data_IF_077892312683
#
_entry.id   IF_077892312683
#
_cell.length_a   1.000
_cell.length_b   1.000
_cell.length_c   1.000
_cell.angle_alpha   90.00
_cell.angle_beta   90.00
_cell.angle_gamma   90.00
#
_symmetry.space_group_name_H-M   'P 1'
#
loop_
_entity.id
_entity.type
_entity.pdbx_description
1 polymer ?
#
# COMPACT_ATOMS: atom_id res chain seq x y z
N UNK A 1 -11.12 23.69 21.79
CA UNK A 1 -10.35 24.85 22.28
C UNK A 1 -10.28 25.19 20.11
N UNK A 2 -10.87 26.42 20.20
CA UNK A 2 -10.40 26.84 18.88
C UNK A 2 -9.10 26.84 18.25
N UNK A 3 -8.21 26.55 17.64
CA UNK A 3 -6.80 26.87 17.18
C UNK A 3 -6.65 27.63 16.29
N UNK A 4 -5.68 28.24 15.85
CA UNK A 4 -5.07 29.01 14.74
C UNK A 4 -3.79 28.50 14.83
N UNK A 5 -3.37 28.09 13.07
CA UNK A 5 -2.41 27.91 12.99
C UNK A 5 -1.99 28.21 11.64
N UNK A 6 -0.55 28.34 10.95
CA UNK A 6 0.00 28.99 10.17
C UNK A 6 1.14 27.68 9.95
N UNK A 7 1.11 27.53 8.39
CA UNK A 7 1.89 26.68 7.61
C UNK A 7 2.78 27.17 6.34
N UNK A 8 4.23 27.62 6.68
CA UNK A 8 4.78 28.27 5.36
C UNK A 8 4.61 27.23 4.23
N UNK A 9 4.02 27.73 2.64
CA UNK A 9 3.87 26.79 1.83
C UNK A 9 2.51 25.78 1.60
N UNK A 10 1.91 25.81 3.05
CA UNK A 10 1.16 24.53 2.36
C UNK A 10 -0.44 24.62 3.90
N UNK A 11 -1.18 25.17 3.15
CA UNK A 11 -1.55 25.68 2.28
C UNK A 11 -1.62 27.09 1.64
N UNK A 12 -1.76 27.15 0.51
CA UNK A 12 -1.11 28.78 0.33
C UNK A 12 -2.29 29.92 0.87
N UNK A 13 -2.59 30.03 2.11
CA UNK A 13 -3.57 31.00 2.63
C UNK A 13 -2.55 32.67 2.16
N UNK A 14 -2.05 32.66 1.35
CA UNK A 14 -1.26 33.80 1.57
C UNK A 14 -2.15 35.53 1.87
N UNK A 15 -1.88 36.15 3.13
CA UNK A 15 -2.74 37.15 3.73
C UNK A 15 -3.04 37.97 2.22
N UNK A 16 -4.63 37.96 2.70
CA UNK A 16 -5.66 38.78 1.94
C UNK A 16 -5.51 40.40 2.31
N UNK A 17 -5.39 41.21 1.73
CA UNK A 17 -5.58 42.31 2.21
C UNK A 17 -7.67 42.64 1.94
N UNK A 18 -7.52 43.16 3.18
CA UNK A 18 -9.81 43.53 2.66
C UNK A 18 -9.86 44.63 1.77
N UNK A 19 -10.88 44.37 1.11
CA UNK A 19 -11.49 45.98 0.43
C UNK A 19 -13.06 46.11 0.03
N UNK A 20 -12.99 47.10 1.04
CA UNK A 20 -14.54 47.51 1.19
C UNK A 20 -14.76 48.89 0.35
N UNK A 21 -15.84 48.63 -0.47
CA UNK A 21 -16.51 49.63 -1.08
C UNK A 21 -17.25 50.34 -1.22
N UNK A 22 -17.54 51.87 -1.40
CA UNK A 22 -18.62 52.38 -1.43
C UNK A 22 -19.13 52.62 -2.51
N UNK A 23 -20.60 51.73 -2.37
CA UNK A 23 -21.61 52.27 -3.85
C UNK A 23 -22.59 53.67 -3.12
N UNK A 24 -22.58 54.54 -3.97
CA UNK A 24 -23.80 55.39 -4.35
C UNK A 24 -25.00 55.10 -5.26
N UNK A 25 -26.03 55.58 -4.82
CA UNK A 25 -27.14 55.13 -5.14
C UNK A 25 -28.39 56.24 -5.35
N UNK A 26 -29.15 56.34 -6.28
CA UNK A 26 -30.21 57.16 -6.10
C UNK A 26 -29.69 58.78 -6.32
N UNK A 27 -29.32 59.08 -7.38
CA UNK A 27 -29.21 60.16 -8.20
C UNK A 27 -29.21 60.26 -9.86
N UNK A 28 -30.31 61.48 -10.46
CA UNK A 28 -29.82 61.40 -11.93
C UNK A 28 -28.69 60.68 -12.45
N UNK A 29 -26.96 61.92 -12.03
CA UNK A 29 -25.99 61.48 -12.42
C UNK A 29 -25.26 60.70 -11.25
N UNK A 30 -25.39 60.34 -10.17
CA UNK A 30 -24.62 59.41 -9.05
C UNK A 30 -23.57 60.51 -8.48
N UNK A 31 -23.28 61.75 -8.93
CA UNK A 31 -22.52 62.54 -9.15
C UNK A 31 -22.62 63.64 -7.11
N UNK A 32 -22.04 63.15 -6.39
CA UNK A 32 -23.28 64.34 -5.54
C UNK A 32 -21.97 65.20 -5.06
N UNK A 33 -22.94 66.46 -5.06
CA UNK A 33 -22.61 67.87 -5.35
C UNK A 33 -22.95 68.90 -4.00
N UNK A 34 -22.45 67.94 -3.01
CA UNK A 34 -23.30 68.58 -1.95
C UNK A 34 -23.74 67.69 -0.75
N UNK A 35 -23.40 68.35 0.80
CA UNK A 35 -23.40 67.67 2.10
C UNK A 35 -22.50 67.10 2.96
N UNK A 36 -22.51 66.14 3.46
CA UNK A 36 -21.71 65.92 4.84
C UNK A 36 -21.82 64.08 5.02
N UNK A 37 -20.70 63.53 5.09
CA UNK A 37 -20.60 61.92 5.57
C UNK A 37 -20.03 61.47 6.97
N UNK A 38 -20.55 60.62 7.34
CA UNK A 38 -19.26 59.65 8.73
C UNK A 38 -19.28 58.69 8.22
N UNK A 39 -17.52 58.11 9.07
CA UNK A 39 -17.39 56.41 8.85
C UNK A 39 -17.42 56.01 10.21
N UNK A 40 -18.06 55.20 10.32
CA UNK A 40 -18.16 54.36 12.02
C UNK A 40 -17.23 53.00 11.96
N UNK A 41 -16.51 53.08 12.49
CA UNK A 41 -15.47 51.74 12.51
C UNK A 41 -15.04 51.33 14.24
N UNK A 42 -15.92 50.31 14.52
CA UNK A 42 -15.63 48.95 15.82
C UNK A 42 -16.01 50.22 17.00
N UNK A 43 -17.08 50.92 16.49
CA UNK A 43 -17.82 51.38 17.38
C UNK A 43 -17.29 53.16 17.84
N UNK A 44 -16.58 53.78 16.94
CA UNK A 44 -16.00 55.03 16.90
C UNK A 44 -16.58 55.91 15.37
N UNK A 45 -17.09 56.74 15.42
CA UNK A 45 -17.50 57.61 14.24
C UNK A 45 -16.47 58.80 14.07
N UNK A 46 -15.97 58.93 12.73
CA UNK A 46 -15.48 60.31 12.29
C UNK A 46 -16.20 61.47 12.85
N UNK A 47 -15.72 62.61 12.94
CA UNK A 47 -16.17 63.80 12.37
C UNK A 47 -17.39 63.89 11.25
N UNK A 48 -17.80 64.66 10.85
CA UNK A 48 -18.14 65.03 9.34
C UNK A 48 -17.14 65.30 8.81
N UNK A 49 -17.51 64.62 7.16
CA UNK A 49 -16.28 65.03 6.25
C UNK A 49 -17.64 65.74 5.25
N UNK A 50 -16.45 66.49 4.19
CA UNK A 50 -17.32 66.92 3.61
C UNK A 50 -17.40 66.26 2.30
N UNK A 51 -18.39 66.40 1.29
CA UNK A 51 -18.35 65.67 0.18
C UNK A 51 -17.17 65.69 -1.39
N UNK A 52 -16.75 66.97 -0.89
CA UNK A 52 -15.99 66.73 -1.89
C UNK A 52 -14.34 66.74 -1.36
N UNK A 53 -14.39 66.10 0.41
CA UNK A 53 -12.85 65.77 0.64
C UNK A 53 -12.42 64.63 -0.05
N UNK A 54 -11.28 65.56 -0.06
CA UNK A 54 -9.70 64.04 -1.11
C UNK A 54 -9.84 63.24 -0.04
N UNK A 55 -9.26 62.17 -0.76
CA UNK A 55 -8.67 60.45 -0.36
C UNK A 55 -8.18 61.12 1.16
N UNK A 56 -6.99 61.78 0.99
CA UNK A 56 -6.31 62.01 2.14
C UNK A 56 -6.80 62.74 3.68
N UNK A 57 -7.74 63.47 3.50
CA UNK A 57 -8.50 63.98 4.06
C UNK A 57 -9.85 63.12 5.21
N UNK A 58 -9.99 61.88 4.54
CA UNK A 58 -11.02 60.70 4.33
C UNK A 58 -10.10 59.69 5.49
N UNK A 59 -8.48 59.45 5.27
CA UNK A 59 -7.56 59.27 5.79
C UNK A 59 -7.37 59.38 6.51
N UNK A 60 -7.15 61.13 7.27
CA UNK A 60 -6.74 61.27 8.17
C UNK A 60 -8.15 61.52 9.52
N UNK A 61 -9.40 61.43 8.86
CA UNK A 61 -10.14 61.47 9.58
C UNK A 61 -10.52 59.71 10.44
N UNK A 62 -10.39 59.44 9.67
CA UNK A 62 -9.89 57.58 9.83
C UNK A 62 -9.17 57.39 10.95
N UNK A 63 -7.84 57.85 10.51
CA UNK A 63 -7.03 57.42 11.47
C UNK A 63 -6.74 58.60 12.86
N UNK A 64 -7.52 59.49 12.71
CA UNK A 64 -8.53 60.07 14.29
C UNK A 64 -8.96 59.15 15.20
N UNK A 65 -9.72 57.99 14.72
CA UNK A 65 -9.95 56.71 15.34
C UNK A 65 -9.33 56.30 16.20
N UNK A 66 -9.46 55.82 17.79
CA UNK A 66 -8.90 55.66 18.65
C UNK A 66 -8.45 53.71 18.42
N UNK A 67 -9.96 53.82 17.63
CA UNK A 67 -9.53 51.75 16.82
C UNK A 67 -8.52 51.27 15.93
N UNK A 68 -7.89 52.71 14.92
CA UNK A 68 -7.49 52.29 13.81
C UNK A 68 -6.21 53.54 13.98
N UNK A 69 -5.06 52.36 13.89
CA UNK A 69 -3.67 52.41 13.84
C UNK A 69 -2.84 53.14 12.45
N UNK A 70 -1.90 54.09 12.44
CA UNK A 70 -1.25 54.50 10.99
C UNK A 70 -1.19 53.34 10.06
N UNK A 71 -1.35 53.35 9.04
CA UNK A 71 -1.20 51.90 7.76
C UNK A 71 -2.46 51.00 8.06
N UNK A 72 -3.16 51.09 9.32
CA UNK A 72 -4.50 49.99 8.93
C UNK A 72 -5.51 50.17 7.81
N UNK A 73 -5.83 51.08 7.22
CA UNK A 73 -6.08 51.56 6.33
C UNK A 73 -6.34 52.44 5.36
N UNK A 74 -6.17 51.98 4.04
CA UNK A 74 -5.84 53.00 3.13
C UNK A 74 -6.90 53.03 2.07
N UNK A 75 -7.19 54.44 2.33
CA UNK A 75 -7.84 55.17 1.23
C UNK A 75 -7.70 55.22 -0.68
N UNK A 76 -8.31 54.82 -1.25
CA UNK A 76 -7.70 54.97 -2.91
C UNK A 76 -8.64 56.61 -3.63
N UNK A 77 -9.36 56.91 -3.28
CA UNK A 77 -10.37 57.90 -3.40
C UNK A 77 -11.09 58.98 -3.07
N UNK A 78 -11.61 60.11 -3.44
CA UNK A 78 -12.81 60.74 -3.20
C UNK A 78 -14.64 59.84 -3.08
N UNK A 79 -15.54 60.46 -2.68
CA UNK A 79 -16.35 59.80 -2.60
C UNK A 79 -17.46 60.17 -4.02
N UNK A 80 -17.29 60.36 -4.78
CA UNK A 80 -17.56 61.43 -6.23
C UNK A 80 -17.13 60.08 -6.98
N UNK A 81 -15.92 59.57 -6.77
CA UNK A 81 -14.86 59.00 -6.99
C UNK A 81 -14.70 57.23 -7.49
N UNK A 82 -15.86 57.04 -6.40
CA UNK A 82 -15.88 55.48 -6.07
C UNK A 82 -14.57 54.99 -5.07
N UNK A 83 -14.83 55.34 -3.23
CA UNK A 83 -13.67 54.97 -2.59
C UNK A 83 -14.25 53.52 -2.27
N UNK A 84 -12.75 53.01 -2.05
CA UNK A 84 -12.27 51.74 -1.75
C UNK A 84 -11.45 52.08 -0.38
N UNK A 85 -11.45 51.71 0.43
CA UNK A 85 -11.16 51.06 1.97
C UNK A 85 -10.03 50.19 1.71
N UNK A 86 -8.96 49.91 2.06
CA UNK A 86 -8.09 48.65 1.81
C UNK A 86 -7.68 48.40 3.49
N UNK A 87 -7.92 47.35 3.84
CA UNK A 87 -7.18 47.36 4.96
C UNK A 87 -6.18 46.16 5.01
N UNK A 88 -5.29 46.50 5.78
CA UNK A 88 -4.00 46.15 6.18
C UNK A 88 -4.24 43.98 6.22
N UNK A 89 -3.41 43.67 4.98
CA UNK A 89 -3.69 41.83 4.91
C UNK A 89 -3.08 41.51 6.62
N UNK A 90 -2.84 42.14 7.11
CA UNK A 90 -2.31 41.47 9.05
C UNK A 90 -3.41 42.11 10.03
N UNK A 91 -4.93 42.60 9.68
CA UNK A 91 -6.00 42.56 10.21
C UNK A 91 -6.64 41.41 10.14
N UNK A 92 -6.62 40.58 8.52
CA UNK A 92 -7.56 39.66 8.38
C UNK A 92 -8.78 39.92 8.02
N UNK A 93 -9.80 39.38 8.31
CA UNK A 93 -11.33 39.64 7.98
C UNK A 93 -11.77 40.19 9.12
N UNK A 94 -12.33 41.78 8.68
CA UNK A 94 -12.70 42.74 9.66
C UNK A 94 -14.03 42.89 9.07
N UNK A 95 -14.95 43.69 10.52
CA UNK A 95 -16.26 44.02 10.43
C UNK A 95 -16.37 45.80 8.94
N UNK A 96 -17.55 45.74 8.53
CA UNK A 96 -17.80 46.46 7.72
C UNK A 96 -18.12 47.44 8.00
N UNK A 97 -17.08 49.26 7.67
CA UNK A 97 -17.37 49.78 7.49
C UNK A 97 -18.95 50.48 7.77
N UNK A 98 -19.21 51.32 8.71
CA UNK A 98 -20.88 52.24 8.65
C UNK A 98 -20.65 53.54 7.71
N UNK A 99 -21.73 53.49 6.91
CA UNK A 99 -21.69 54.95 6.41
C UNK A 99 -22.70 55.61 7.16
N UNK A 100 -22.47 56.70 7.11
CA UNK A 100 -24.09 57.81 7.53
C UNK A 100 -23.65 58.97 6.65
N UNK A 101 -24.86 59.14 5.88
CA UNK A 101 -24.47 60.32 4.58
C UNK A 101 -25.83 61.17 4.82
N UNK A 102 -25.41 62.68 4.10
CA UNK A 102 -26.35 63.32 4.29
C UNK A 102 -26.00 64.60 2.92
N UNK A 103 -25.54 63.59 1.83
CA UNK A 103 -25.05 63.84 0.61
C UNK A 103 -26.27 64.54 -0.15
N UNK A 104 -26.11 65.08 -1.34
CA UNK A 104 -27.42 65.29 -2.28
C UNK A 104 -26.19 65.45 -3.37
N UNK A 105 -27.31 65.56 -4.82
CA UNK A 105 -27.10 65.98 -5.70
C UNK A 105 -28.04 66.40 -6.80
N UNK A 106 -27.93 67.64 -7.00
CA UNK A 106 -29.05 69.00 -7.68
C UNK A 106 -30.26 69.09 -6.59
N UNK A 107 -29.36 68.72 -5.28
CA UNK A 107 -30.50 69.33 -3.78
C UNK A 107 -31.31 67.55 -3.94
N UNK A 108 -31.19 66.78 -4.56
CA UNK A 108 -31.81 65.23 -4.01
C UNK A 108 -30.75 64.32 -3.04
N UNK A 109 -31.50 63.87 -2.03
CA UNK A 109 -30.28 62.75 -1.32
C UNK A 109 -29.77 61.80 -1.77
N UNK A 110 -28.30 61.60 -1.92
CA UNK A 110 -27.40 60.53 -2.46
C UNK A 110 -27.56 59.33 -0.99
N UNK A 111 -28.05 58.06 -1.45
CA UNK A 111 -27.40 57.06 -0.32
C UNK A 111 -26.10 56.26 -0.92
N UNK A 112 -25.76 56.39 0.70
CA UNK A 112 -24.18 56.10 0.26
C UNK A 112 -23.90 54.58 1.04
N UNK A 113 -23.84 53.24 0.51
CA UNK A 113 -23.69 51.85 1.15
C UNK A 113 -22.24 51.57 0.72
N UNK A 114 -21.54 50.70 2.31
CA UNK A 114 -20.31 49.82 1.76
C UNK A 114 -20.74 48.39 1.70
N UNK A 115 -19.98 47.80 0.90
CA UNK A 115 -19.62 46.65 0.63
C UNK A 115 -18.68 45.79 0.51
N UNK A 116 -18.34 44.86 1.21
CA UNK A 116 -16.88 44.27 1.35
C UNK A 116 -16.82 43.64 -0.22
N UNK A 117 -15.69 44.14 -0.41
CA UNK A 117 -15.68 43.67 -2.17
C UNK A 117 -14.67 42.20 -2.33
N UNK A 118 -13.58 42.49 -1.34
CA UNK A 118 -12.54 41.25 -1.09
C UNK A 118 -12.91 40.69 0.40
N UNK A 119 -12.66 39.75 0.68
CA UNK A 119 -13.08 39.27 2.29
C UNK A 119 -11.19 39.32 2.75
N UNK A 120 -11.02 39.89 3.88
CA UNK A 120 -9.31 39.77 4.35
C UNK A 120 -9.08 38.67 4.86
N UNK A 121 -7.91 38.34 4.64
CA UNK A 121 -7.71 36.99 5.80
C UNK A 121 -6.04 37.21 6.00
N UNK A 122 -5.72 36.55 7.01
CA UNK A 122 -4.25 36.81 7.99
C UNK A 122 -3.86 36.14 7.82
N UNK A 123 -4.22 35.25 7.04
CA UNK A 123 -3.39 33.71 6.16
C UNK A 123 -3.34 32.43 7.90
N UNK A 124 -4.03 33.23 8.75
CA UNK A 124 -3.82 31.46 9.56
C UNK A 124 -5.38 30.81 9.40
N UNK A 125 -5.40 29.61 9.55
CA UNK A 125 -6.34 28.53 9.38
C UNK A 125 -6.83 28.27 10.38
N UNK A 126 -8.21 28.48 11.11
CA UNK A 126 -8.59 28.33 12.48
C UNK A 126 -9.71 26.58 12.31
N UNK A 127 -9.54 25.92 13.61
CA UNK A 127 -10.02 24.97 13.53
C UNK A 127 -10.85 24.63 15.03
N UNK A 128 -12.00 24.47 15.23
CA UNK A 128 -12.36 23.72 16.44
C UNK A 128 -11.47 22.98 17.52
N UNK A 129 -10.53 21.81 16.95
CA UNK A 129 -9.63 21.23 17.81
C UNK A 129 -8.06 21.90 17.90
N UNK A 130 -7.21 21.34 18.92
CA UNK A 130 -5.57 21.35 18.65
C UNK A 130 -5.25 20.03 17.68
N UNK A 131 -5.93 19.12 17.24
CA UNK A 131 -5.68 18.13 16.05
C UNK A 131 -5.94 18.99 14.62
N UNK A 132 -5.04 18.85 13.96
CA UNK A 132 -5.24 19.02 12.75
C UNK A 132 -4.54 18.06 11.45
N UNK A 133 -5.27 17.49 11.15
CA UNK A 133 -4.74 16.56 9.94
C UNK A 133 -5.28 16.37 8.64
N UNK A 134 -5.73 17.58 8.40
CA UNK A 134 -6.46 18.37 7.15
C UNK A 134 -5.43 19.71 6.27
N UNK A 135 -4.51 19.59 6.89
CA UNK A 135 -3.59 21.03 6.38
C UNK A 135 -2.71 20.82 5.66
N UNK A 136 -2.02 19.33 6.21
CA UNK A 136 -0.51 18.77 5.13
C UNK A 136 -1.23 17.11 5.29
N UNK A 137 -1.02 17.00 3.69
CA UNK A 137 -1.57 15.14 3.72
C UNK A 137 -0.66 14.48 4.12
N UNK A 138 -1.16 13.73 5.00
CA UNK A 138 -0.91 12.42 5.17
C UNK A 138 0.27 12.87 6.39
N UNK A 139 -0.13 13.92 7.18
CA UNK A 139 0.42 14.86 8.74
C UNK A 139 -0.67 15.19 9.34
N UNK A 140 -0.77 14.59 10.67
CA UNK A 140 -1.72 14.75 11.60
C UNK A 140 -0.91 15.98 12.64
N UNK A 141 -1.07 16.94 12.82
CA UNK A 141 -0.24 17.70 13.95
C UNK A 141 -1.10 17.78 15.33
N UNK A 142 -0.48 17.93 16.67
CA UNK A 142 -1.14 18.05 17.87
C UNK A 142 -0.35 19.16 18.31
N UNK A 143 -1.32 20.50 18.23
CA UNK A 143 -1.44 21.70 18.93
C UNK A 143 -1.24 21.89 20.34
N UNK A 144 -0.05 22.18 20.70
CA UNK A 144 -0.18 21.85 22.54
C UNK A 144 0.60 23.11 22.86
N UNK A 145 0.86 24.32 22.00
CA UNK A 145 1.00 25.48 22.87
C UNK A 145 1.43 26.58 21.72
N UNK A 146 1.51 27.90 22.21
CA UNK A 146 1.87 28.76 21.35
C UNK A 146 3.40 29.06 20.66
N UNK A 147 3.29 29.60 19.70
CA UNK A 147 4.74 29.67 19.10
C UNK A 147 4.98 31.15 19.10
N UNK A 148 5.83 31.61 19.28
CA UNK A 148 6.26 33.14 18.60
C UNK A 148 6.24 33.58 17.20
N UNK A 149 6.21 34.75 16.76
CA UNK A 149 6.01 35.36 15.59
C UNK A 149 7.22 34.23 14.80
N UNK A 150 8.50 33.94 15.16
CA UNK A 150 9.06 33.47 14.11
C UNK A 150 8.75 31.80 13.97
N UNK A 151 7.88 31.24 14.48
CA UNK A 151 7.33 29.62 14.31
C UNK A 151 8.28 28.65 14.84
N UNK A 152 8.18 27.53 14.69
CA UNK A 152 9.08 26.21 14.65
C UNK A 152 8.85 25.44 13.79
N UNK A 153 10.21 25.25 13.40
CA UNK A 153 10.63 24.29 12.33
C UNK A 153 10.34 22.72 12.58
N UNK A 154 9.41 21.98 11.68
CA UNK A 154 9.03 20.78 11.57
C UNK A 154 9.62 20.39 10.43
N UNK A 155 10.01 19.34 10.98
CA UNK A 155 11.23 18.26 9.90
C UNK A 155 10.56 16.88 9.87
N UNK A 156 10.23 16.62 8.58
CA UNK A 156 9.70 15.13 8.68
C UNK A 156 10.80 14.21 8.19
N UNK A 157 11.33 12.98 8.93
CA UNK A 157 11.96 12.25 8.10
C UNK A 157 11.62 10.50 7.75
N UNK A 158 12.19 9.85 7.01
CA UNK A 158 11.69 8.88 6.52
C UNK A 158 12.57 8.19 7.70
N UNK A 159 11.48 6.70 7.91
CA UNK A 159 11.79 6.28 9.27
C UNK A 159 12.46 4.58 8.95
N UNK A 160 13.89 4.90 8.34
CA UNK A 160 14.49 3.51 7.77
C UNK A 160 14.49 2.33 9.18
N UNK A 161 14.78 2.91 10.21
CA UNK A 161 14.96 1.92 10.89
C UNK A 161 13.88 1.13 11.19
N UNK A 162 12.77 1.37 10.98
CA UNK A 162 11.52 0.22 11.11
C UNK A 162 11.71 -0.68 10.14
N UNK A 163 12.15 -0.12 8.71
CA UNK A 163 12.22 -1.06 7.55
C UNK A 163 13.38 -2.17 8.16
N UNK A 164 14.32 -2.01 8.32
CA UNK A 164 15.72 -2.70 8.56
C UNK A 164 15.61 -3.67 9.80
N UNK A 165 14.40 -3.00 11.12
CA UNK A 165 14.02 -3.64 12.13
C UNK A 165 12.97 -5.41 11.81
N UNK A 166 12.18 -4.99 10.70
CA UNK A 166 10.90 -5.33 10.16
C UNK A 166 11.80 -6.99 9.39
N UNK A 167 12.80 -6.65 8.33
CA UNK A 167 13.79 -7.31 7.30
C UNK A 167 14.73 -8.00 8.22
N UNK A 168 15.35 -7.59 9.45
CA UNK A 168 15.65 -8.90 10.92
C UNK A 168 15.36 -9.48 10.72
N UNK A 169 13.58 -9.19 11.01
CA UNK A 169 12.94 -10.19 11.96
C UNK A 169 12.94 -11.25 11.22
N UNK A 170 12.64 -10.64 9.35
CA UNK A 170 12.30 -11.79 8.77
C UNK A 170 13.60 -12.99 8.42
N UNK A 171 14.45 -12.18 8.59
CA UNK A 171 15.94 -12.90 8.42
C UNK A 171 15.80 -14.32 9.55
N UNK A 172 15.75 -13.32 10.89
CA UNK A 172 15.29 -14.49 12.27
C UNK A 172 14.88 -15.38 12.03
N UNK A 173 13.39 -15.34 10.95
CA UNK A 173 12.20 -16.23 11.31
C UNK A 173 12.87 -17.20 10.06
N UNK A 174 13.05 -16.76 8.73
CA UNK A 174 14.09 -17.29 7.57
C UNK A 174 15.13 -18.61 8.29
N UNK A 175 16.08 -17.96 8.75
CA UNK A 175 17.40 -18.55 9.53
C UNK A 175 16.50 -19.86 10.30
N UNK A 176 15.60 -19.55 11.26
CA UNK A 176 15.08 -20.69 12.26
C UNK A 176 14.30 -22.19 11.18
N UNK A 177 13.67 -21.54 10.40
CA UNK A 177 13.13 -22.39 9.78
C UNK A 177 14.38 -23.19 8.82
N UNK A 178 15.22 -22.76 8.79
CA UNK A 178 16.58 -22.92 7.41
C UNK A 178 17.36 -24.61 8.73
N UNK A 179 17.65 -23.64 10.20
CA UNK A 179 18.12 -24.54 10.68
C UNK A 179 17.71 -25.86 11.18
N UNK A 180 16.47 -25.51 11.45
CA UNK A 180 15.18 -26.55 11.82
C UNK A 180 14.85 -27.76 10.95
N UNK A 181 15.37 -26.92 9.53
CA UNK A 181 15.41 -28.15 8.18
C UNK A 181 16.69 -28.94 7.91
N UNK A 182 17.63 -28.39 8.43
CA UNK A 182 19.05 -28.62 8.26
C UNK A 182 19.22 -30.24 9.19
N UNK A 183 18.64 -29.28 10.60
CA UNK A 183 18.62 -30.49 11.99
C UNK A 183 18.16 -32.02 11.53
N UNK A 184 16.26 -31.74 10.84
CA UNK A 184 16.07 -32.45 10.44
C UNK A 184 16.16 -33.55 9.07
N UNK A 185 17.54 -32.74 8.23
CA UNK A 185 17.24 -33.39 7.06
C UNK A 185 18.99 -33.51 6.91
N UNK A 186 19.78 -33.32 7.78
CA UNK A 186 21.07 -33.02 7.66
C UNK A 186 21.48 -34.41 8.59
N UNK A 187 22.87 -34.90 8.12
CA UNK A 187 23.89 -36.27 9.17
C UNK A 187 24.37 -35.20 9.97
N UNK A 188 24.59 -35.59 11.55
CA UNK A 188 24.98 -34.89 12.48
C UNK A 188 26.31 -35.70 12.76
N UNK A 189 27.61 -34.77 12.24
CA UNK A 189 28.97 -35.60 12.17
C UNK A 189 29.51 -35.83 13.33
N UNK A 190 29.11 -34.84 14.48
CA UNK A 190 29.15 -34.99 16.24
C UNK A 190 28.56 -36.59 17.27
N UNK A 191 27.06 -36.33 16.78
CA UNK A 191 26.75 -37.70 17.31
C UNK A 191 26.81 -38.89 16.50
N UNK A 192 27.34 -38.63 15.12
CA UNK A 192 26.96 -39.76 14.16
C UNK A 192 25.39 -40.17 14.03
N UNK A 193 24.46 -39.63 13.81
CA UNK A 193 23.27 -39.81 13.42
C UNK A 193 22.81 -39.01 12.48
N UNK A 194 21.99 -39.79 11.70
CA UNK A 194 21.36 -38.73 10.73
C UNK A 194 19.67 -38.39 11.01
N UNK A 195 19.57 -37.30 11.06
CA UNK A 195 18.19 -36.83 11.09
C UNK A 195 17.15 -37.70 10.63
N UNK A 196 15.86 -37.62 10.98
CA UNK A 196 14.86 -37.80 10.77
C UNK A 196 14.40 -38.04 9.62
N UNK A 197 14.62 -37.37 8.79
CA UNK A 197 13.71 -36.46 7.08
C UNK A 197 15.28 -36.81 6.51
N UNK A 198 16.29 -37.13 6.93
CA UNK A 198 17.17 -37.56 6.00
C UNK A 198 16.73 -38.11 4.46
N UNK A 199 17.16 -37.43 3.27
CA UNK A 199 16.90 -37.96 2.53
C UNK A 199 15.81 -37.87 1.55
N UNK A 200 14.76 -37.34 2.18
CA UNK A 200 13.35 -36.71 2.02
C UNK A 200 13.40 -35.63 0.76
N UNK A 201 12.65 -36.23 -0.34
CA UNK A 201 12.81 -35.12 -1.75
C UNK A 201 12.05 -33.71 -1.12
N UNK A 202 10.59 -33.72 -0.26
CA UNK A 202 9.22 -33.01 0.31
C UNK A 202 10.63 -31.60 0.88
N UNK A 203 11.69 -32.34 2.03
CA UNK A 203 11.94 -31.32 2.82
C UNK A 203 12.78 -30.48 2.19
N UNK A 204 13.57 -31.26 0.82
CA UNK A 204 14.53 -30.89 -0.01
C UNK A 204 13.95 -29.24 -1.22
N UNK A 205 12.56 -30.03 -1.36
CA UNK A 205 12.08 -28.85 -2.49
C UNK A 205 11.19 -27.63 -1.51
N UNK A 206 11.10 -28.17 0.12
CA UNK A 206 10.62 -26.71 0.96
C UNK A 206 11.74 -25.58 0.90
N UNK A 207 12.77 -26.53 1.30
CA UNK A 207 14.03 -25.53 1.21
C UNK A 207 14.50 -24.35 0.19
N UNK A 208 14.26 -25.42 -1.20
CA UNK A 208 14.36 -24.86 -2.41
C UNK A 208 13.48 -23.67 -2.86
N UNK A 209 12.45 -24.08 -2.68
CA UNK A 209 11.23 -22.94 -2.56
C UNK A 209 11.02 -21.67 -2.02
N UNK A 210 11.76 -22.05 -0.75
CA UNK A 210 12.17 -20.64 0.12
C UNK A 210 13.13 -19.97 -0.49
N UNK A 211 14.12 -20.72 -0.89
CA UNK A 211 15.46 -20.06 -1.58
C UNK A 211 15.61 -19.33 -2.42
N UNK A 212 14.60 -19.59 -3.20
CA UNK A 212 14.56 -19.32 -5.09
C UNK A 212 14.26 -17.88 -4.94
N UNK A 213 13.24 -17.05 -4.50
CA UNK A 213 12.71 -16.06 -4.33
C UNK A 213 13.84 -14.78 -4.25
N UNK A 214 14.63 -15.54 -3.27
CA UNK A 214 16.25 -14.45 -2.29
C UNK A 214 17.49 -14.19 -3.38
N UNK A 215 17.28 -15.77 -4.70
CA UNK A 215 18.83 -15.57 -5.61
C UNK A 215 18.41 -15.43 -6.77
N UNK A 216 17.16 -15.19 -6.91
CA UNK A 216 16.27 -14.93 -8.49
C UNK A 216 16.51 -13.35 -8.90
N UNK A 217 16.19 -13.06 -9.89
CA UNK A 217 15.72 -11.38 -10.13
C UNK A 217 13.92 -11.35 -9.55
N UNK A 218 13.60 -10.39 -8.83
CA UNK A 218 12.05 -10.37 -8.53
C UNK A 218 11.43 -10.44 -9.94
N UNK A 219 10.28 -10.80 -9.75
CA UNK A 219 9.18 -10.28 -10.73
C UNK A 219 8.54 -9.20 -11.56
N UNK A 220 8.80 -9.23 -12.58
CA UNK A 220 7.89 -7.72 -12.88
C UNK A 220 9.37 -6.96 -12.91
N UNK A 221 10.40 -6.80 -12.09
CA UNK A 221 11.53 -5.29 -12.57
C UNK A 221 12.35 -6.33 -13.34
N UNK A 222 12.70 -5.26 -14.18
CA UNK A 222 13.37 -4.90 -15.26
C UNK A 222 14.74 -3.95 -15.77
N UNK A 223 15.59 -4.41 -16.17
CA UNK A 223 16.89 -4.18 -16.47
C UNK A 223 16.91 -2.67 -16.92
N UNK A 224 17.42 -1.85 -16.69
CA UNK A 224 17.31 -0.35 -17.11
C UNK A 224 16.44 0.95 -16.67
N UNK A 225 15.26 0.11 -16.21
CA UNK A 225 13.95 1.09 -15.44
C UNK A 225 14.43 0.80 -14.06
N UNK A 226 14.51 -0.61 -13.64
CA UNK A 226 14.27 -0.46 -12.04
C UNK A 226 16.05 -0.57 -11.78
N UNK A 227 16.06 0.22 -10.74
CA UNK A 227 17.38 0.43 -10.10
C UNK A 227 17.80 -1.03 -9.02
N UNK A 228 17.21 -1.54 -8.81
CA UNK A 228 17.37 -3.51 -8.09
C UNK A 228 16.18 -4.35 -9.12
N UNK A 229 17.04 -5.19 -9.07
CA UNK A 229 16.72 -5.87 -9.22
C UNK A 229 16.33 -7.59 -8.77
N UNK A 230 16.85 -8.02 -7.66
CA UNK A 230 17.35 -8.83 -6.85
C UNK A 230 17.79 -8.55 -5.11
N UNK A 231 17.39 -9.35 -4.18
CA UNK A 231 17.27 -9.52 -2.87
C UNK A 231 18.77 -9.00 -2.45
N UNK A 232 19.88 -9.76 -3.02
CA UNK A 232 21.27 -9.36 -3.10
C UNK A 232 21.69 -8.00 -3.63
N UNK A 233 21.26 -7.48 -4.18
CA UNK A 233 21.38 -6.05 -4.84
C UNK A 233 21.25 -4.98 -3.22
N UNK A 234 20.36 -5.33 -2.60
CA UNK A 234 19.96 -4.45 -1.29
C UNK A 234 20.82 -4.91 0.00
N UNK A 235 21.49 -6.01 -0.44
CA UNK A 235 22.42 -6.11 0.93
C UNK A 235 21.95 -7.95 1.28
N UNK A 236 20.86 -8.50 1.22
CA UNK A 236 20.32 -9.61 1.41
C UNK A 236 21.45 -10.92 1.14
N UNK A 237 22.28 -11.42 1.88
CA UNK A 237 23.29 -12.28 1.69
C UNK A 237 22.99 -13.70 1.86
N UNK A 238 22.92 -14.85 1.33
CA UNK A 238 22.99 -16.30 1.31
C UNK A 238 24.15 -16.89 1.93
N UNK A 239 24.75 -17.23 2.77
CA UNK A 239 25.46 -18.21 2.43
C UNK A 239 25.90 -19.56 1.50
N UNK A 240 26.52 -20.38 1.98
CA UNK A 240 26.81 -21.94 1.17
C UNK A 240 25.89 -22.87 2.06
N UNK A 241 25.62 -23.02 3.30
CA UNK A 241 24.71 -23.20 4.18
C UNK A 241 22.94 -23.08 3.61
N UNK A 242 22.85 -22.08 3.19
CA UNK A 242 21.65 -21.29 3.05
C UNK A 242 21.00 -20.49 3.92
N UNK A 243 22.05 -19.89 5.11
CA UNK A 243 21.75 -18.71 6.07
C UNK A 243 21.56 -17.27 5.24
N UNK A 244 20.43 -16.72 5.80
CA UNK A 244 20.68 -15.23 5.18
C UNK A 244 21.18 -14.59 6.35
N UNK A 245 21.94 -13.63 5.86
CA UNK A 245 22.03 -12.16 6.40
C UNK A 245 21.57 -11.06 5.68
N UNK A 246 21.54 -9.66 6.32
CA UNK A 246 21.55 -8.62 5.94
C UNK A 246 22.57 -7.80 6.36
N UNK A 247 23.28 -7.48 4.88
CA UNK A 247 24.49 -6.15 5.09
C UNK A 247 23.92 -5.03 5.06
N UNK A 248 23.92 -4.22 6.61
CA UNK A 248 23.14 -2.85 6.85
C UNK A 248 24.01 -1.87 6.11
N UNK A 249 25.34 -1.88 5.95
CA UNK A 249 25.65 -0.94 4.83
C UNK A 249 25.57 -0.74 3.39
N UNK A 250 25.34 -2.17 3.11
CA UNK A 250 24.53 -2.04 1.67
C UNK A 250 23.33 -1.66 1.42
N UNK A 251 22.61 -2.09 2.75
CA UNK A 251 20.73 -1.35 2.63
C UNK A 251 21.04 -0.05 2.83
N UNK A 252 22.06 0.55 3.36
CA UNK A 252 21.57 1.90 4.00
C UNK A 252 22.34 2.19 2.64
N UNK A 253 23.19 2.42 1.74
CA UNK A 253 23.38 2.74 0.16
C UNK A 253 22.37 2.46 -0.67
N UNK A 254 21.93 1.20 -0.80
CA UNK A 254 20.89 1.46 -1.16
C UNK A 254 19.45 2.01 -1.21
N UNK A 255 18.91 2.53 -0.27
CA UNK A 255 18.02 3.04 0.87
C UNK A 255 18.59 4.23 0.22
N UNK A 256 19.13 5.47 0.13
CA UNK A 256 19.95 6.31 -0.15
C UNK A 256 20.26 6.67 -1.83
N UNK A 257 20.03 5.50 -2.16
CA UNK A 257 20.09 5.31 -3.93
C UNK A 257 18.66 5.63 -4.67
N UNK A 258 17.71 4.56 -4.16
CA UNK A 258 16.49 4.30 -4.57
C UNK A 258 15.45 4.07 -3.14
N UNK A 259 15.02 4.64 -2.71
CA UNK A 259 14.39 4.75 -1.49
C UNK A 259 13.10 3.56 -2.25
N UNK A 260 12.60 4.29 -2.78
CA UNK A 260 11.09 3.96 -3.66
C UNK A 260 11.28 2.26 -4.30
N UNK A 261 12.58 1.81 -5.04
CA UNK A 261 12.69 0.61 -5.47
C UNK A 261 13.13 -0.40 -4.50
N UNK A 262 13.79 0.07 -3.28
CA UNK A 262 14.20 -0.97 -2.30
C UNK A 262 12.96 -1.24 -1.34
N UNK A 263 11.64 -0.50 -1.60
CA UNK A 263 10.26 -0.98 -0.99
C UNK A 263 9.93 -1.55 -1.72
N UNK A 264 10.02 -1.71 -3.42
CA UNK A 264 8.90 -2.05 -4.35
C UNK A 264 9.95 -3.69 -4.08
N UNK A 265 11.07 -3.53 -4.25
CA UNK A 265 11.73 -4.99 -4.28
C UNK A 265 11.64 -5.85 -3.30
N UNK A 266 11.21 -5.27 -1.86
CA UNK A 266 10.95 -6.02 -0.39
C UNK A 266 9.27 -6.04 -0.65
N UNK A 267 8.26 -5.87 -1.26
CA UNK A 267 6.97 -6.06 -0.38
C UNK A 267 5.71 -5.31 -1.60
N UNK A 268 6.30 -5.31 -3.07
CA UNK A 268 5.28 -4.92 -3.99
C UNK A 268 4.51 -5.89 -3.86
N UNK A 269 3.35 -5.63 -3.87
CA UNK A 269 2.03 -6.60 -4.00
C UNK A 269 1.70 -6.44 -5.09
N UNK A 270 1.85 -6.90 -6.24
CA UNK A 270 1.47 -7.00 -7.51
C UNK A 270 0.83 -5.67 -7.95
N UNK A 271 1.74 -4.13 -7.35
CA UNK A 271 2.14 -3.18 -8.56
C UNK A 271 2.24 -2.68 -9.43
N UNK A 272 1.18 -2.19 -10.24
CA UNK A 272 1.67 -1.82 -11.79
C UNK A 272 2.22 -0.96 -12.37
N UNK A 273 2.60 -0.96 -13.27
CA UNK A 273 2.98 0.16 -14.65
C UNK A 273 2.75 0.04 -15.89
N UNK A 274 2.17 1.11 -16.51
CA UNK A 274 2.20 0.94 -18.12
C UNK A 274 3.71 1.89 -18.56
N UNK A 275 3.80 1.20 -19.98
CA UNK A 275 4.89 1.96 -20.80
C UNK A 275 3.70 2.67 -22.11
N UNK A 276 2.50 2.92 -21.56
CA UNK A 276 1.40 3.42 -22.40
C UNK A 276 0.99 4.83 -21.30
N UNK A 277 0.44 6.14 -22.06
CA UNK A 277 -0.34 7.13 -22.02
C UNK A 277 -1.84 6.39 -22.03
N UNK A 278 -2.14 5.47 -22.61
CA UNK A 278 -3.50 5.30 -23.09
C UNK A 278 -4.43 4.38 -21.94
N UNK A 279 -3.11 3.18 -22.30
CA UNK A 279 -3.83 1.76 -21.61
C UNK A 279 -2.90 2.15 -20.41
N UNK A 280 -3.68 2.22 -19.23
CA UNK A 280 -2.70 2.14 -17.86
C UNK A 280 -3.27 0.84 -17.01
N UNK A 281 -2.62 0.62 -16.03
CA UNK A 281 -2.83 0.03 -15.29
C UNK A 281 -3.77 0.55 -13.91
N UNK A 282 -4.82 -0.41 -14.01
CA UNK A 282 -5.92 -0.03 -12.80
C UNK A 282 -5.88 -1.00 -11.65
N UNK A 283 -5.64 -2.40 -11.87
CA UNK A 283 -5.65 -3.45 -10.33
C UNK A 283 -5.22 -4.49 -11.03
N UNK A 284 -4.27 -5.77 -9.76
CA UNK A 284 -4.09 -6.91 -10.02
C UNK A 284 -4.54 -7.53 -8.60
N UNK A 285 -4.74 -8.73 -8.63
CA UNK A 285 -5.00 -9.58 -7.55
C UNK A 285 -3.91 -9.96 -6.81
N UNK A 286 -3.37 -9.65 -5.80
CA UNK A 286 -1.92 -10.24 -4.24
C UNK A 286 -2.52 -11.95 -5.07
N UNK A 287 -3.70 -12.28 -5.07
CA UNK A 287 -3.51 -14.05 -4.92
C UNK A 287 -3.51 -14.72 -6.51
N UNK A 288 -4.20 -13.96 -7.27
CA UNK A 288 -4.49 -14.87 -8.46
C UNK A 288 -3.35 -14.04 -9.96
N UNK A 289 -3.45 -12.71 -9.84
CA UNK A 289 -2.42 -12.33 -11.00
C UNK A 289 -0.78 -13.10 -10.45
N UNK A 290 -0.35 -12.96 -12.05
CA UNK A 290 0.69 -13.76 -11.63
C UNK A 290 1.68 -12.27 -11.97
N UNK A 291 2.69 -12.37 -11.69
CA UNK A 291 3.77 -10.91 -11.24
C UNK A 291 4.65 -11.31 -12.67
N UNK A 292 4.76 -10.16 -13.41
CA UNK A 292 5.45 -10.20 -14.74
C UNK A 292 5.65 -8.81 -15.84
N UNK A 293 5.68 -9.35 -16.93
CA UNK A 293 5.44 -8.21 -17.97
C UNK A 293 4.14 -8.55 -19.29
N UNK A 294 3.37 -7.89 -18.85
CA UNK A 294 2.19 -8.67 -19.78
C UNK A 294 2.31 -7.87 -21.39
N UNK A 295 1.61 -8.44 -22.23
CA UNK A 295 1.49 -7.38 -23.84
C UNK A 295 -0.06 -7.45 -23.61
N UNK A 296 -0.23 -5.84 -23.68
CA UNK A 296 -1.63 -5.81 -24.04
C UNK A 296 -2.18 -5.23 -25.43
N UNK A 297 -3.49 -5.68 -26.16
CA UNK A 297 -3.43 -5.38 -27.59
C UNK A 297 -5.06 -4.76 -27.19
N UNK A 298 -5.51 -4.03 -27.69
CA UNK A 298 -6.66 -3.02 -27.61
C UNK A 298 -7.38 -2.54 -28.83
N UNK A 299 -8.62 -3.59 -29.78
CA UNK A 299 -8.92 -2.85 -31.05
C UNK A 299 -10.05 -2.10 -31.33
N UNK A 300 -10.19 -0.84 -31.64
CA UNK A 300 -10.92 -0.06 -32.04
C UNK A 300 -11.88 -0.66 -33.18
N UNK A 301 -13.40 -0.57 -32.98
CA UNK A 301 -14.05 -0.54 -34.23
C UNK A 301 -14.31 1.03 -35.23
N UNK A 302 -14.94 0.32 -36.06
CA UNK A 302 -15.39 1.59 -37.12
C UNK A 302 -15.80 2.43 -36.78
N UNK A 303 -16.30 2.72 -35.59
CA UNK A 303 -17.21 3.99 -34.59
C UNK A 303 -16.30 4.12 -33.58
N UNK A 304 -15.26 4.01 -33.56
CA UNK A 304 -14.06 4.61 -32.34
C UNK A 304 -14.45 3.47 -31.29
N UNK A 305 -15.00 2.84 -31.06
CA UNK A 305 -15.45 2.12 -29.52
C UNK A 305 -14.90 0.80 -29.77
N UNK A 306 -14.36 0.42 -28.26
CA UNK A 306 -13.69 -0.82 -27.95
C UNK A 306 -14.23 -1.84 -28.67
N UNK A 307 -13.71 -2.58 -29.69
CA UNK A 307 -14.30 -3.70 -29.84
C UNK A 307 -13.80 -5.22 -29.24
N UNK A 308 -12.40 -5.26 -29.27
CA UNK A 308 -11.75 -6.55 -28.30
C UNK A 308 -10.51 -6.66 -27.78
N UNK A 309 -10.32 -6.82 -26.55
CA UNK A 309 -9.06 -6.81 -25.67
C UNK A 309 -8.34 -7.88 -25.34
N UNK A 310 -6.85 -8.07 -25.39
CA UNK A 310 -6.52 -9.31 -25.59
C UNK A 310 -5.12 -9.21 -24.61
N UNK A 311 -4.80 -10.08 -24.22
CA UNK A 311 -3.51 -9.97 -23.14
C UNK A 311 -2.55 -11.66 -22.86
N UNK A 312 -1.60 -11.21 -23.07
CA UNK A 312 -0.57 -12.45 -22.81
C UNK A 312 0.50 -11.94 -22.01
N UNK A 313 1.02 -12.55 -21.44
CA UNK A 313 2.75 -12.58 -20.55
C UNK A 313 3.71 -12.21 -22.36
N UNK A 314 4.13 -11.38 -21.74
CA UNK A 314 5.49 -10.92 -23.17
C UNK A 314 6.61 -11.86 -23.48
N UNK A 315 6.65 -12.74 -22.46
CA UNK A 315 7.30 -14.00 -22.82
C UNK A 315 7.27 -15.00 -23.70
N UNK A 316 5.32 -14.81 -23.94
CA UNK A 316 4.42 -15.94 -24.66
C UNK A 316 4.56 -15.61 -25.74
N UNK A 317 4.86 -16.50 -26.60
CA UNK A 317 4.81 -16.24 -28.56
C UNK A 317 2.80 -15.30 -28.77
N UNK A 318 3.12 -14.64 -29.74
CA UNK A 318 1.58 -14.07 -30.28
C UNK A 318 0.35 -15.10 -30.34
N UNK A 319 0.31 -16.33 -30.86
CA UNK A 319 -0.67 -16.97 -30.82
C UNK A 319 -0.86 -17.42 -29.81
N UNK A 320 -0.63 -17.14 -28.17
CA UNK A 320 -1.09 -16.89 -26.83
C UNK A 320 -1.89 -15.84 -25.93
N UNK A 321 -2.34 -15.06 -26.92
CA UNK A 321 -3.35 -13.65 -26.87
C UNK A 321 -4.54 -14.28 -26.11
N UNK A 322 -4.87 -14.34 -24.76
CA UNK A 322 -6.45 -14.72 -24.12
C UNK A 322 -7.40 -13.03 -24.67
N UNK A 323 -8.79 -14.18 -25.03
CA UNK A 323 -9.42 -12.65 -24.83
C UNK A 323 -9.50 -12.04 -23.18
N UNK A 324 -9.87 -10.55 -23.23
CA UNK A 324 -9.80 -9.98 -22.15
C UNK A 324 -11.51 -9.56 -21.72
N UNK A 325 -11.90 -9.78 -20.90
CA UNK A 325 -13.57 -9.27 -20.56
C UNK A 325 -13.46 -7.89 -20.77
N UNK A 326 -14.16 -6.84 -21.32
CA UNK A 326 -14.37 -5.56 -21.21
C UNK A 326 -15.82 -4.96 -20.93
N UNK A 327 -15.87 -3.96 -19.74
CA UNK A 327 -16.60 -3.32 -19.09
C UNK A 327 -16.57 -1.79 -18.98
N UNK A 328 -17.13 -1.06 -19.54
CA UNK A 328 -16.95 0.45 -20.02
C UNK A 328 -15.22 0.47 -20.76
N UNK A 329 -14.39 1.23 -19.33
CA UNK A 329 -12.67 2.03 -19.85
C UNK A 329 -12.25 0.06 -19.14
N UNK A 330 -12.89 -0.28 -18.67
CA UNK A 330 -12.10 -1.30 -17.79
C UNK A 330 -11.79 -2.84 -18.56
N UNK A 331 -10.82 -3.29 -18.61
CA UNK A 331 -10.29 -4.79 -19.33
C UNK A 331 -9.76 -5.18 -18.22
N UNK A 332 -10.16 -6.67 -18.06
CA UNK A 332 -10.05 -7.18 -17.30
C UNK A 332 -9.72 -8.95 -17.82
N UNK A 333 -8.58 -9.48 -17.22
CA UNK A 333 -7.84 -10.14 -17.96
C UNK A 333 -8.62 -11.76 -17.62
N UNK A 334 -8.39 -12.69 -18.52
CA UNK A 334 -9.15 -14.14 -18.25
C UNK A 334 -9.25 -14.24 -16.86
N UNK A 335 -10.32 -14.80 -16.00
CA UNK A 335 -10.14 -14.93 -14.95
C UNK A 335 -10.94 -16.31 -14.63
N UNK A 336 -10.30 -17.03 -15.71
CA UNK A 336 -10.78 -19.00 -15.67
C UNK A 336 -9.91 -19.70 -14.66
N UNK A 337 -10.54 -20.26 -13.64
CA UNK A 337 -10.20 -21.35 -12.56
C UNK A 337 -10.09 -22.81 -12.76
N UNK A 338 -9.28 -23.28 -12.47
CA UNK A 338 -9.14 -24.92 -12.64
C UNK A 338 -10.18 -25.64 -11.47
N UNK A 339 -10.17 -26.31 -11.87
CA UNK A 339 -11.01 -27.62 -10.80
C UNK A 339 -10.57 -27.66 -8.89
N UNK A 340 -9.55 -27.44 -9.21
CA UNK A 340 -8.51 -26.93 -7.98
C UNK A 340 -8.28 -25.50 -6.68
N UNK A 341 -8.96 -24.47 -7.94
CA UNK A 341 -9.06 -22.85 -7.32
C UNK A 341 -8.11 -22.54 -7.68
N UNK A 342 -7.33 -22.74 -9.03
CA UNK A 342 -6.12 -22.48 -8.88
C UNK A 342 -6.49 -21.14 -10.23
N UNK A 343 -5.57 -20.04 -10.83
CA UNK A 343 -6.12 -19.03 -11.75
C UNK A 343 -5.27 -20.04 -12.93
N UNK A 344 -5.72 -20.32 -13.92
CA UNK A 344 -5.70 -21.29 -15.39
C UNK A 344 -4.64 -20.23 -16.08
N UNK A 345 -4.83 -18.57 -16.17
CA UNK A 345 -3.75 -18.14 -16.69
C UNK A 345 -3.24 -16.91 -16.15
N UNK A 346 -1.77 -16.70 -16.36
CA UNK A 346 -0.85 -15.46 -15.44
C UNK A 346 -1.59 -14.21 -15.50
N UNK A 347 -2.45 -14.10 -16.36
CA UNK A 347 -3.33 -12.69 -16.28
C UNK A 347 -4.54 -12.87 -16.03
N UNK A 348 -4.52 -13.90 -14.64
CA UNK A 348 -6.21 -13.38 -13.95
C UNK A 348 -6.46 -12.37 -12.96
N UNK A 349 -7.50 -11.97 -13.17
CA UNK A 349 -7.48 -10.62 -12.36
C UNK A 349 -6.80 -9.82 -12.58
N UNK A 350 -6.23 -9.33 -13.43
CA UNK A 350 -4.84 -8.70 -14.15
C UNK A 350 -5.99 -7.28 -14.49
N UNK A 351 -6.52 -6.07 -13.78
CA UNK A 351 -7.52 -5.16 -14.73
C UNK A 351 -6.68 -4.06 -14.81
N UNK A 352 -6.84 -3.14 -16.23
CA UNK A 352 -6.41 -2.25 -16.86
C UNK A 352 -7.97 -0.91 -17.14
N UNK A 353 -7.20 -0.15 -17.82
CA UNK A 353 -7.82 1.30 -18.17
C UNK A 353 -7.33 1.27 -19.50
N UNK A 354 -8.62 1.29 -20.65
CA UNK A 354 -8.14 2.15 -22.00
C UNK A 354 -9.26 2.98 -22.45
N UNK A 355 -9.13 4.33 -23.05
CA UNK A 355 -10.16 5.12 -23.28
C UNK A 355 -11.11 3.79 -24.18
N UNK A 356 -12.54 4.73 -23.94
CA UNK A 356 -13.89 4.17 -24.75
C UNK A 356 -13.92 4.69 -26.19
N UNK A 357 -13.18 6.05 -26.34
CA UNK A 357 -13.28 5.95 -28.01
C UNK A 357 -11.86 6.45 -28.06
N UNK A 358 -11.44 5.59 -29.19
CA UNK A 358 -9.92 5.64 -30.00
C UNK A 358 -10.12 5.96 -30.95
N UNK A 359 -8.87 5.79 -32.28
CA UNK A 359 -8.72 6.30 -33.38
C UNK A 359 -10.20 5.26 -34.04
N UNK A 360 -10.90 5.50 -35.27
CA UNK A 360 -11.52 4.34 -35.76
C UNK A 360 -10.82 2.98 -36.28
N UNK A 361 -11.02 1.93 -36.39
CA UNK A 361 -10.47 0.59 -37.05
C UNK A 361 -9.11 0.56 -36.68
N UNK A 362 -8.57 0.96 -35.47
CA UNK A 362 -7.42 1.15 -34.98
C UNK A 362 -7.04 0.09 -33.98
N UNK A 363 -5.88 -0.62 -34.21
CA UNK A 363 -5.13 -1.21 -32.82
C UNK A 363 -4.00 -0.46 -31.89
N UNK A 364 -3.66 -0.44 -30.43
CA UNK A 364 -3.32 -0.05 -30.16
C UNK A 364 -2.53 -1.05 -29.23
N UNK A 365 -1.22 -0.85 -28.37
CA UNK A 365 -0.19 -2.24 -27.44
C UNK A 365 -0.11 -1.34 -26.51
N UNK A 366 -0.11 -2.11 -25.55
CA UNK A 366 0.88 -1.81 -24.11
C UNK A 366 1.56 -2.60 -23.61
N UNK A 367 2.78 -2.23 -23.28
CA UNK A 367 3.34 -3.46 -22.17
C UNK A 367 3.19 -3.22 -20.84
N UNK A 368 2.48 -3.91 -19.79
CA UNK A 368 2.03 -3.36 -18.70
C UNK A 368 3.31 -4.39 -17.62
N UNK A 369 3.59 -3.99 -16.87
CA UNK A 369 4.58 -5.04 -15.56
C UNK A 369 3.59 -4.78 -13.84
N UNK A 370 3.85 -5.85 -13.74
CA UNK A 370 3.35 -5.99 -12.77
C UNK A 370 4.67 -6.73 -11.50
N UNK A 371 4.32 -5.69 -10.57
CA UNK A 371 5.60 -6.38 -9.65
C UNK A 371 5.24 -6.90 -8.37
N UNK A 372 6.31 -7.89 -8.31
CA UNK A 372 5.77 -8.95 -6.96
C UNK A 372 7.28 -8.41 -5.84
N UNK A 373 7.38 -8.09 -5.03
CA UNK A 373 8.56 -8.08 -3.76
C UNK A 373 9.06 -9.70 -3.15
N UNK A 374 10.04 -9.88 -3.32
CA UNK A 374 10.50 -11.30 -2.68
C UNK A 374 9.96 -11.49 -1.35
N UNK A 375 9.30 -10.67 -0.86
CA UNK A 375 9.12 -11.17 -0.05
C UNK A 375 7.89 -12.30 -0.07
N UNK A 376 6.63 -11.29 -0.66
CA UNK A 376 5.49 -12.10 -1.23
C UNK A 376 5.66 -12.97 -1.88
N UNK A 377 6.72 -13.11 -2.89
CA UNK A 377 6.98 -14.55 -3.41
C UNK A 377 7.47 -15.51 -2.23
N UNK A 378 7.64 -15.30 -1.39
CA UNK A 378 8.12 -16.33 0.08
C UNK A 378 6.76 -16.76 0.81
N UNK A 379 5.78 -15.62 0.76
CA UNK A 379 4.74 -15.78 1.04
C UNK A 379 3.84 -16.85 0.22
N UNK A 380 3.73 -16.80 -0.83
CA UNK A 380 3.10 -17.65 -1.83
C UNK A 380 3.77 -18.48 -2.24
N UNK A 381 4.82 -19.34 -1.75
CA UNK A 381 5.33 -20.36 -1.69
C UNK A 381 5.40 -20.87 0.01
N UNK A 382 4.71 -20.36 0.77
CA UNK A 382 4.38 -20.67 1.82
C UNK A 382 3.08 -21.19 2.13
N UNK A 383 2.15 -20.47 0.86
CA UNK A 383 0.80 -20.74 0.98
C UNK A 383 0.32 -21.96 -0.08
N UNK A 384 1.39 -21.78 -0.70
CA UNK A 384 0.92 -23.60 -1.24
C UNK A 384 1.80 -24.57 -0.77
N UNK A 385 2.71 -24.68 -0.24
CA UNK A 385 3.15 -25.54 0.99
C UNK A 385 2.30 -26.10 1.88
N UNK A 386 1.82 -24.93 2.20
CA UNK A 386 0.96 -25.03 4.14
C UNK A 386 -0.76 -25.41 3.37
N UNK A 387 -1.04 -25.07 2.33
CA UNK A 387 -2.40 -25.09 1.82
C UNK A 387 -3.11 -26.90 2.45
N UNK A 388 -4.13 -26.28 3.39
CA UNK A 388 -4.88 -27.43 3.90
C UNK A 388 -4.93 -28.58 3.32
N UNK A 389 -5.31 -28.41 1.81
CA UNK A 389 -6.42 -29.50 1.30
C UNK A 389 -5.23 -30.43 0.09
N UNK A 390 -4.67 -29.78 -0.38
CA UNK A 390 -3.50 -29.63 -1.90
C UNK A 390 -2.39 -29.43 -1.34
N UNK A 391 -1.65 -28.60 -0.39
CA UNK A 391 -0.44 -28.05 -0.50
C UNK A 391 0.74 -29.46 0.08
N UNK A 392 1.75 -29.12 -0.55
CA UNK A 392 2.86 -30.69 -0.33
C UNK A 392 2.93 -31.29 1.03
N UNK A 393 3.02 -30.13 2.07
CA UNK A 393 3.30 -30.90 3.52
C UNK A 393 2.05 -31.97 3.68
N UNK A 394 1.01 -31.35 3.30
CA UNK A 394 -0.53 -32.60 3.64
C UNK A 394 -0.97 -33.51 2.81
N UNK A 395 0.13 -33.45 1.90
CA UNK A 395 -0.39 -34.46 0.47
C UNK A 395 0.99 -35.22 1.24
N UNK A 396 2.23 -35.14 1.67
CA UNK A 396 3.27 -36.00 2.44
C UNK A 396 2.54 -36.84 3.45
N UNK A 397 2.15 -36.02 4.54
CA UNK A 397 1.66 -36.37 5.60
C UNK A 397 1.30 -37.66 5.10
N UNK A 398 -0.32 -37.53 4.27
CA UNK A 398 -1.30 -38.40 3.48
C UNK A 398 -0.45 -39.41 3.30
N UNK A 399 0.78 -39.41 2.29
CA UNK A 399 1.46 -40.28 1.82
C UNK A 399 2.35 -41.53 2.71
N UNK A 400 2.93 -41.02 3.57
CA UNK A 400 3.57 -41.22 5.47
C UNK A 400 2.14 -42.32 5.64
N UNK A 401 1.08 -41.50 6.57
CA UNK A 401 0.35 -42.04 7.27
C UNK A 401 -0.12 -43.62 6.29
N UNK A 402 -0.17 -43.78 5.09
CA UNK A 402 -0.92 -44.38 4.26
C UNK A 402 0.39 -45.73 4.14
N UNK A 403 1.76 -45.37 4.24
CA UNK A 403 2.26 -46.48 4.24
C UNK A 403 2.74 -47.00 5.23
N UNK A 404 2.41 -46.08 6.53
CA UNK A 404 1.90 -46.91 8.25
C UNK A 404 1.11 -47.90 8.37
N UNK A 405 -0.10 -47.59 7.49
CA UNK A 405 -1.34 -48.24 7.68
C UNK A 405 -0.87 -49.38 7.59
N UNK A 406 -0.28 -49.74 5.93
CA UNK A 406 0.14 -50.72 4.88
C UNK A 406 1.13 -51.69 5.76
N UNK A 407 2.04 -50.71 6.43
CA UNK A 407 3.18 -51.89 7.07
C UNK A 407 2.58 -52.56 8.48
N UNK A 408 1.42 -51.56 9.21
CA UNK A 408 0.83 -52.33 10.00
C UNK A 408 -0.20 -53.64 10.09
N UNK A 409 -0.80 -53.02 8.90
CA UNK A 409 -1.01 -54.62 8.07
C UNK A 409 -0.61 -56.01 7.71
N UNK A 410 0.79 -55.58 7.16
CA UNK A 410 1.66 -56.44 7.26
C UNK A 410 2.28 -56.89 8.18
N UNK A 411 2.48 -56.61 9.34
CA UNK A 411 2.77 -57.01 10.24
C UNK A 411 1.71 -58.07 11.41
N UNK A 412 0.72 -57.76 11.11
CA UNK A 412 -0.76 -57.93 11.54
C UNK A 412 -0.73 -59.88 11.02
N UNK A 413 -0.63 -59.50 9.65
CA UNK A 413 -0.23 -60.73 8.82
C UNK A 413 0.63 -61.15 9.32
N UNK A 414 2.19 -61.11 9.57
CA UNK A 414 3.33 -62.42 9.60
C UNK A 414 2.91 -62.40 11.20
N UNK A 415 2.69 -61.88 12.23
CA UNK A 415 2.75 -62.29 13.70
C UNK A 415 1.03 -63.42 12.97
N UNK A 416 0.18 -63.31 12.70
CA UNK A 416 -0.72 -64.20 12.57
C UNK A 416 -0.13 -65.65 11.60
N UNK A 417 1.06 -65.46 10.67
CA UNK A 417 1.19 -66.35 10.27
C UNK A 417 2.57 -67.10 11.05
N UNK A 418 3.48 -66.81 11.73
CA UNK A 418 4.02 -66.87 12.60
C UNK A 418 3.11 -67.82 14.01
N UNK A 419 2.23 -67.27 14.35
CA UNK A 419 1.65 -68.25 15.46
C UNK A 419 0.89 -69.11 14.94
N UNK A 420 0.44 -69.43 13.59
CA UNK A 420 0.12 -70.67 12.67
C UNK A 420 1.13 -71.44 12.96
N UNK A 421 2.42 -71.29 12.61
CA UNK A 421 3.68 -72.01 12.93
C UNK A 421 4.16 -72.33 13.91
N UNK A 422 4.01 -71.95 14.56
CA UNK A 422 3.98 -71.88 16.34
C UNK A 422 3.07 -73.28 16.63
N UNK A 423 2.01 -73.11 16.33
CA UNK A 423 1.17 -73.91 17.00
C UNK A 423 1.14 -75.47 16.10
N UNK A 424 1.96 -75.48 14.63
CA UNK A 424 2.03 -76.27 14.03
C UNK A 424 3.42 -77.22 14.35
N UNK A 425 3.93 -76.49 14.81
CA UNK A 425 5.26 -76.99 15.79
C UNK A 425 5.34 -77.60 16.79
N UNK A 426 4.36 -76.82 17.72
CA UNK A 426 4.09 -77.27 18.93
C UNK A 426 3.45 -78.74 18.48
N UNK A 427 2.39 -78.95 18.35
CA UNK A 427 1.53 -80.42 17.62
C UNK A 427 2.44 -81.22 16.85
N UNK A 428 3.37 -80.58 16.11
CA UNK A 428 4.43 -81.86 16.01
C UNK A 428 5.14 -82.29 17.10
N UNK A 429 6.07 -81.24 17.92
CA UNK A 429 6.95 -81.84 18.67
C UNK A 429 5.64 -82.65 19.90
N UNK A 430 4.66 -82.71 20.28
CA UNK A 430 3.48 -83.38 21.04
C UNK A 430 3.63 -84.53 20.67
N UNK A 431 3.54 -84.69 19.08
CA UNK A 431 3.28 -86.08 18.33
C UNK A 431 4.80 -87.07 18.36
N UNK A 432 5.97 -86.30 18.45
CA UNK A 432 6.92 -86.70 18.40
C UNK A 432 7.32 -87.41 19.89
N UNK A 433 6.95 -86.98 20.75
CA UNK A 433 6.87 -87.03 21.85
C UNK A 433 6.01 -88.24 22.50
N UNK A 434 4.83 -88.32 21.54
CA UNK A 434 4.06 -89.15 21.99
C UNK A 434 4.56 -90.87 21.30
N UNK A 435 5.44 -90.54 20.34
CA UNK A 435 5.89 -91.53 19.44
C UNK A 435 7.12 -92.42 20.15
N UNK A 436 8.35 -91.51 20.70
CA UNK A 436 9.27 -91.50 21.33
C UNK A 436 8.91 -92.20 22.84
N UNK A 437 7.69 -91.96 23.33
CA UNK A 437 7.15 -92.54 24.58
C UNK A 437 6.60 -94.42 24.03
N UNK A 438 6.14 -93.89 22.89
CA UNK A 438 5.24 -95.26 22.54
C UNK A 438 6.83 -96.46 22.10
N UNK A 439 7.64 -96.01 21.56
CA UNK A 439 9.07 -96.67 21.10
C UNK A 439 9.91 -96.87 22.01
N UNK A 440 10.30 -96.06 23.71
CA UNK A 440 10.64 -96.64 24.40
C UNK A 440 9.61 -97.84 25.23
N UNK A 441 8.46 -97.29 25.17
CA UNK A 441 7.38 -98.20 25.71
C UNK A 441 7.52 -100.07 24.68
N UNK A 442 7.79 -99.63 23.65
CA UNK A 442 8.54 -101.00 22.80
C UNK A 442 9.99 -101.98 22.84
N UNK A 443 10.69 -100.70 22.78
CA UNK A 443 11.37 -101.23 23.08
C UNK A 443 12.38 -101.54 24.60
N UNK A 444 11.30 -101.26 25.49
CA UNK A 444 11.08 -102.27 26.72
C UNK A 444 10.53 -103.61 26.84
N UNK A 445 9.34 -103.56 25.65
CA UNK A 445 8.87 -104.61 25.49
C UNK A 445 9.65 -105.68 24.78
N UNK A 446 10.55 -105.19 23.94
CA UNK A 446 11.06 -106.13 22.72
C UNK A 446 12.97 -106.13 23.63
N UNK A 447 13.35 -105.69 24.73
CA UNK A 447 14.63 -105.89 24.77
C UNK A 447 14.43 -106.69 26.42
N UNK A 448 14.65 -107.80 26.34
CA UNK A 448 14.91 -108.69 27.58
C UNK A 448 14.13 -108.52 28.50
N UNK A 449 13.16 -109.78 28.35
CA UNK A 449 13.05 -110.80 29.66
C UNK A 449 14.08 -111.50 29.42
N UNK A 450 15.36 -111.37 29.71
CA UNK A 450 16.10 -112.13 30.24
C UNK A 450 15.74 -112.97 31.84
N UNK A 451 14.54 -113.39 31.77
CA UNK A 451 13.78 -114.23 33.62
C UNK A 451 15.48 -115.24 32.97
N UNK A 452 16.51 -115.33 34.23
CA UNK A 452 17.22 -115.77 34.63
C UNK A 452 17.08 -115.72 36.30
#
# INVERSE_FOLDING_TARGET
QDSKIKVDGFPSTSPVSEVQTVTLKTAPNNDPDGGTFTLTYRGETTKNIAWDATAAQIQEALEELSTVNLGDITVSAPIDNGITFMFANTLGDVDLLMINSSLTDDGISVTASIAETTKGSDGYISRSSNTVDDVITGVALHLHDTTDASGEDITLTRNIQLVKDKLTSMVTAYNLAVVYTQEKTGYNDVLKTAGVLMGDYVASTIRNQLRTPLVTQTSGFIKDIDTFLMPGQIGLELDKDGVLSLNTNVFDEAIAKDYMDVLAIIGADKTGSSDSNTIEFYNASSNYTTAGSYRVKVTYDASGNIDTASIKLLSEDDSKYRAATISGNVITGDSTFDDNGNPVYPENALQLTAPTTGTPSSTIYATVRVKQGFTGAIEDALDRMLKATTGLVQIDQKYVDYQIKELQERIEFEQYRLTKRENRLIARFARLEKTLALLQQQMGALGFSITT
#
